data_IF_341507940454
#
_entry.id   IF_341507940454
#
_cell.length_a   1.000
_cell.length_b   1.000
_cell.length_c   1.000
_cell.angle_alpha   90.00
_cell.angle_beta   90.00
_cell.angle_gamma   90.00
#
_symmetry.space_group_name_H-M   'P 1'
#
loop_
_entity.id
_entity.type
_entity.pdbx_description
1 polymer ?
#
# COMPACT_ATOMS: atom_id res chain seq x y z
N UNK A 1 -1.45 12.25 20.96
CA UNK A 1 -2.14 10.97 20.62
C UNK A 1 -2.59 10.04 22.07
N UNK A 2 -3.65 10.17 22.50
CA UNK A 2 -4.31 8.91 23.36
C UNK A 2 -4.46 7.78 22.53
N UNK A 3 -4.19 6.54 23.20
CA UNK A 3 -3.81 5.44 22.33
C UNK A 3 -4.73 4.19 23.50
N UNK A 4 -5.55 3.80 22.88
CA UNK A 4 -6.16 2.39 23.59
C UNK A 4 -5.57 1.21 23.39
N UNK A 5 -4.35 0.59 23.61
CA UNK A 5 -3.74 -0.73 23.43
C UNK A 5 -4.28 -1.86 23.64
N UNK A 6 -4.17 -2.56 23.02
CA UNK A 6 -4.74 -4.14 22.80
C UNK A 6 -3.61 -4.96 22.30
N UNK A 7 -3.36 -5.91 23.37
CA UNK A 7 -2.18 -6.65 23.06
C UNK A 7 -2.35 -8.76 23.08
N UNK A 8 -1.77 -8.99 22.49
CA UNK A 8 -2.20 -10.64 22.46
C UNK A 8 -0.65 -11.03 22.32
N UNK A 9 0.22 -11.73 23.22
CA UNK A 9 1.70 -12.50 23.13
C UNK A 9 1.65 -14.13 23.09
N UNK A 10 0.55 -14.48 23.23
CA UNK A 10 0.04 -15.56 23.49
C UNK A 10 -1.25 -16.09 22.86
N UNK A 11 -1.34 -16.94 22.04
CA UNK A 11 -2.44 -17.25 21.32
C UNK A 11 -3.17 -16.20 20.77
N UNK A 12 -4.34 -16.52 20.07
CA UNK A 12 -5.31 -15.77 19.40
C UNK A 12 -6.30 -15.57 19.86
N UNK A 13 -6.31 -13.68 19.99
CA UNK A 13 -7.44 -12.86 20.49
C UNK A 13 -8.33 -12.17 19.39
N UNK A 14 -9.71 -12.66 20.22
CA UNK A 14 -10.90 -11.95 19.15
C UNK A 14 -12.05 -11.06 19.95
N UNK A 15 -11.89 -10.39 19.19
CA UNK A 15 -12.64 -8.65 19.84
C UNK A 15 -14.03 -8.76 19.21
N UNK A 16 -15.21 -9.42 19.92
CA UNK A 16 -16.21 -9.41 18.96
C UNK A 16 -17.32 -8.27 19.10
N UNK A 17 -17.07 -7.60 20.15
CA UNK A 17 -18.04 -6.75 21.23
C UNK A 17 -17.72 -5.66 20.11
N UNK A 18 -18.66 -4.24 20.07
CA UNK A 18 -18.12 -2.96 19.49
C UNK A 18 -17.12 -1.88 20.26
N UNK A 19 -16.34 -2.17 19.38
CA UNK A 19 -15.25 -1.26 19.86
C UNK A 19 -15.05 0.34 19.58
N UNK A 20 -15.50 1.10 20.76
CA UNK A 20 -15.45 2.56 20.37
C UNK A 20 -14.16 3.08 20.73
N UNK A 21 -13.42 3.74 19.71
CA UNK A 21 -12.50 5.01 19.06
C UNK A 21 -12.73 6.43 19.67
N UNK A 22 -13.92 6.70 19.99
CA UNK A 22 -14.46 8.03 20.19
C UNK A 22 -13.77 8.67 21.84
N UNK A 23 -12.83 7.52 22.31
CA UNK A 23 -12.77 8.25 23.86
C UNK A 23 -12.24 9.56 24.36
N UNK A 24 -11.28 10.41 23.15
CA UNK A 24 -11.47 11.65 23.01
C UNK A 24 -10.56 12.02 21.92
N UNK A 25 -11.46 12.24 20.78
CA UNK A 25 -11.56 13.25 19.47
C UNK A 25 -10.50 12.76 18.65
N UNK A 26 -9.43 11.82 18.98
CA UNK A 26 -8.57 11.51 18.23
C UNK A 26 -7.52 10.07 18.72
N UNK A 27 -8.20 8.94 19.63
CA UNK A 27 -7.62 8.21 20.13
C UNK A 27 -7.74 6.69 19.42
N UNK A 28 -6.63 6.77 18.84
CA UNK A 28 -6.27 5.21 17.69
C UNK A 28 -7.01 4.54 18.87
N UNK A 29 -7.64 2.87 18.19
CA UNK A 29 -7.39 1.41 18.56
C UNK A 29 -5.78 1.07 18.57
N UNK A 30 -4.86 0.86 18.93
CA UNK A 30 -3.72 -0.33 18.45
C UNK A 30 -3.97 -1.67 18.62
N UNK A 31 -3.79 -2.36 17.53
CA UNK A 31 -3.56 -3.48 17.75
C UNK A 31 -2.24 -3.95 18.10
N UNK A 32 -1.39 -4.38 18.99
CA UNK A 32 0.06 -4.76 19.38
C UNK A 32 -0.06 -6.29 19.75
N UNK A 33 1.42 -6.53 20.07
CA UNK A 33 1.47 -7.71 20.82
C UNK A 33 2.36 -9.04 19.38
N UNK A 34 2.72 -10.31 19.73
CA UNK A 34 3.31 -11.23 18.64
C UNK A 34 2.35 -12.38 18.20
N UNK A 35 1.36 -12.33 18.66
CA UNK A 35 0.30 -13.42 18.23
C UNK A 35 -0.76 -12.81 17.36
N UNK A 36 -1.83 -13.86 16.81
CA UNK A 36 -2.76 -13.09 15.73
C UNK A 36 -3.83 -12.16 16.65
N UNK A 37 -4.54 -11.54 16.11
CA UNK A 37 -5.81 -10.48 17.17
C UNK A 37 -6.67 -10.60 15.65
N UNK A 38 -8.14 -10.74 15.89
CA UNK A 38 -9.33 -11.00 14.70
C UNK A 38 -10.11 -9.94 16.07
N UNK A 39 -10.44 -9.20 14.84
CA UNK A 39 -11.54 -8.01 15.17
C UNK A 39 -12.77 -8.41 14.38
N UNK A 40 -14.23 -8.78 14.56
CA UNK A 40 -14.96 -9.00 13.67
C UNK A 40 -15.96 -8.63 14.40
N UNK A 41 -15.69 -7.58 15.93
CA UNK A 41 -17.14 -6.51 16.27
C UNK A 41 -16.75 -4.75 15.55
N UNK A 42 -17.49 -4.39 15.34
CA UNK A 42 -17.21 -3.16 14.91
C UNK A 42 -16.83 -2.01 15.54
N UNK A 43 -15.77 -1.37 14.57
CA UNK A 43 -15.14 -0.30 15.76
C UNK A 43 -15.72 1.02 15.05
N UNK A 44 -16.25 2.14 16.08
CA UNK A 44 -16.76 3.35 15.64
C UNK A 44 -15.98 4.23 16.13
N UNK A 45 -16.24 5.32 15.86
CA UNK A 45 -15.56 6.64 16.23
C UNK A 45 -15.21 7.60 15.54
N UNK A 46 -14.43 8.44 16.31
CA UNK A 46 -13.05 9.50 15.58
C UNK A 46 -11.69 9.00 15.20
N UNK A 47 -11.42 8.00 16.46
CA UNK A 47 -9.77 7.69 15.81
C UNK A 47 -9.59 6.67 15.30
N UNK A 48 -8.44 6.71 14.78
CA UNK A 48 -7.86 5.63 13.83
C UNK A 48 -7.93 3.66 13.85
N UNK A 49 -7.55 3.10 13.53
CA UNK A 49 -7.16 1.64 14.04
C UNK A 49 -5.88 1.66 12.98
N UNK A 50 -4.72 1.30 14.22
CA UNK A 50 -3.31 1.22 14.25
C UNK A 50 -3.21 -0.39 14.09
N UNK A 51 -2.73 -0.85 13.54
CA UNK A 51 -1.87 -2.65 13.05
C UNK A 51 -0.64 -3.07 13.60
N UNK A 52 0.05 -3.47 14.59
CA UNK A 52 1.50 -3.45 14.71
C UNK A 52 2.01 -2.30 15.44
N UNK A 53 3.29 -2.56 16.11
CA UNK A 53 4.14 -1.21 16.45
C UNK A 53 5.72 -1.67 16.47
N UNK A 54 6.68 -1.03 16.17
CA UNK A 54 7.92 -1.01 15.90
C UNK A 54 8.55 -2.23 15.98
N UNK A 55 8.22 -3.80 16.90
CA UNK A 55 8.42 -4.27 17.57
C UNK A 55 8.01 -5.90 16.93
N UNK A 56 6.53 -6.06 16.81
CA UNK A 56 6.03 -7.13 15.81
C UNK A 56 6.68 -7.79 14.93
N UNK A 57 7.24 -9.12 15.45
CA UNK A 57 7.98 -10.09 14.63
C UNK A 57 7.10 -10.35 13.36
N UNK A 58 7.38 -11.21 12.79
CA UNK A 58 6.96 -11.66 11.17
C UNK A 58 5.34 -12.58 10.98
N UNK A 59 5.26 -12.27 12.10
CA UNK A 59 4.20 -13.42 11.92
C UNK A 59 2.61 -13.24 13.14
N UNK A 60 3.05 -11.96 13.20
CA UNK A 60 1.31 -10.75 13.60
C UNK A 60 0.70 -10.55 13.00
N UNK A 61 -0.22 -11.21 12.94
CA UNK A 61 -1.65 -10.89 11.61
C UNK A 61 -2.44 -10.04 12.40
N UNK A 62 -3.26 -9.41 11.90
CA UNK A 62 -4.31 -8.32 12.70
C UNK A 62 -5.33 -8.39 11.32
N UNK A 63 -6.75 -9.64 11.53
CA UNK A 63 -7.67 -9.80 11.01
C UNK A 63 -8.91 -8.34 11.10
N UNK A 64 -9.13 -7.73 10.63
CA UNK A 64 -10.86 -7.14 10.59
C UNK A 64 -11.36 -7.18 9.54
N UNK A 65 -12.44 -7.62 10.26
CA UNK A 65 -13.48 -8.72 9.45
C UNK A 65 -14.61 -8.05 9.42
N UNK A 66 -15.31 -6.91 10.16
CA UNK A 66 -16.26 -6.32 9.66
C UNK A 66 -16.43 -5.37 8.91
N UNK A 67 -17.19 -5.64 8.38
CA UNK A 67 -17.10 -4.41 6.86
C UNK A 67 -18.57 -3.77 6.71
N UNK A 68 -18.91 -3.22 8.26
CA UNK A 68 -19.79 -2.02 9.12
C UNK A 68 -19.05 -1.26 9.33
N UNK A 69 -17.48 -1.51 9.46
CA UNK A 69 -16.52 -0.54 10.43
C UNK A 69 -16.94 1.11 10.15
N UNK A 70 -17.05 1.90 11.07
CA UNK A 70 -17.29 3.26 10.80
C UNK A 70 -16.56 4.38 11.15
N UNK A 71 -15.41 4.24 11.94
CA UNK A 71 -14.46 4.59 12.41
C UNK A 71 -13.54 5.60 11.47
N UNK A 72 -13.44 7.12 11.69
CA UNK A 72 -13.12 8.07 10.86
C UNK A 72 -11.81 8.62 10.63
N UNK A 73 -11.12 7.89 12.02
CA UNK A 73 -9.44 8.01 11.70
C UNK A 73 -8.79 7.03 10.79
N UNK A 74 -7.48 7.45 10.60
CA UNK A 74 -6.69 6.65 9.73
C UNK A 74 -6.71 4.98 10.09
N UNK A 75 -7.08 4.39 8.92
CA UNK A 75 -6.49 2.55 9.36
C UNK A 75 -4.96 2.85 8.68
N UNK A 76 -4.11 2.31 9.67
CA UNK A 76 -2.80 2.25 9.62
C UNK A 76 -2.25 0.79 9.72
N UNK A 77 -1.16 0.30 8.70
CA UNK A 77 -0.19 -1.15 9.11
C UNK A 77 0.73 -0.28 9.62
N UNK A 78 1.20 -0.41 11.09
CA UNK A 78 2.42 0.08 11.43
C UNK A 78 3.62 -0.89 11.75
N UNK A 79 3.68 -2.33 10.97
CA UNK A 79 4.66 -3.62 11.40
C UNK A 79 3.59 -4.83 11.35
N UNK A 80 3.73 -6.06 10.60
CA UNK A 80 3.17 -6.61 10.19
C UNK A 80 2.09 -7.26 9.32
N UNK A 81 1.25 -8.00 9.39
CA UNK A 81 0.08 -7.84 8.49
C UNK A 81 -1.18 -7.28 9.37
N UNK A 82 -1.75 -6.53 8.31
CA UNK A 82 -3.44 -5.83 8.27
C UNK A 82 -4.15 -6.37 7.48
N UNK A 83 -4.72 -7.53 7.98
CA UNK A 83 -5.37 -8.17 6.63
C UNK A 83 -6.93 -7.85 7.02
N UNK A 84 -8.05 -7.72 5.72
CA UNK A 84 -8.58 -7.24 5.93
C UNK A 84 -9.89 -7.59 4.89
N UNK A 85 -11.48 -7.41 5.25
CA UNK A 85 -12.15 -7.85 4.07
C UNK A 85 -12.78 -6.48 3.46
N UNK A 86 -13.28 -5.72 3.64
CA UNK A 86 -13.46 -4.74 2.65
C UNK A 86 -13.14 -3.22 2.55
N UNK A 87 -13.01 -2.34 1.52
CA UNK A 87 -12.63 -1.34 1.54
C UNK A 87 -13.78 -0.97 0.77
N UNK A 88 -13.86 0.39 1.12
CA UNK A 88 -14.55 1.55 0.53
C UNK A 88 -14.20 2.91 0.39
N UNK A 89 -14.38 4.30 -0.54
CA UNK A 89 -14.33 5.69 -0.44
C UNK A 89 -14.67 6.11 1.03
N UNK A 90 -13.96 7.16 1.05
CA UNK A 90 -14.16 8.65 2.29
C UNK A 90 -15.32 8.60 2.90
N UNK A 91 -15.86 8.63 3.93
CA UNK A 91 -17.11 8.70 4.75
C UNK A 91 -17.90 7.74 4.21
N UNK A 92 -17.71 6.01 3.77
CA UNK A 92 -18.35 5.04 3.65
C UNK A 92 -17.82 3.91 4.70
N UNK A 93 -18.54 3.13 5.47
CA UNK A 93 -17.93 2.73 6.44
C UNK A 93 -17.61 1.22 4.96
N UNK A 94 -16.33 0.32 5.92
CA UNK A 94 -15.77 -0.59 5.49
C UNK A 94 -14.71 -1.24 6.50
N UNK A 95 -13.98 -2.63 5.97
CA UNK A 95 -13.51 -2.96 7.08
C UNK A 95 -12.95 -2.65 8.18
N UNK A 96 -11.84 -1.08 6.67
CA UNK A 96 -11.08 -0.49 7.32
C UNK A 96 -11.10 1.28 7.41
N UNK A 97 -12.47 1.14 7.81
CA UNK A 97 -13.40 2.47 8.44
C UNK A 97 -13.97 3.13 7.02
N UNK A 98 -14.72 4.22 8.01
CA UNK A 98 -15.20 5.17 6.90
C UNK A 98 -14.28 5.74 6.60
N UNK A 99 -13.43 6.40 7.30
CA UNK A 99 -11.90 7.29 6.93
C UNK A 99 -12.32 8.48 6.55
N UNK A 100 -12.09 9.85 6.94
CA UNK A 100 -12.64 11.38 6.41
C UNK A 100 -11.48 12.34 6.52
N UNK A 101 -10.11 11.65 6.93
CA UNK A 101 -9.01 12.46 6.76
C UNK A 101 -7.48 11.98 5.55
N UNK A 102 -7.24 13.14 5.31
CA UNK A 102 -5.98 12.71 4.04
C UNK A 102 -4.81 12.59 4.43
N UNK A 103 -3.63 11.35 5.06
CA UNK A 103 -4.25 10.46 3.76
C UNK A 103 -4.74 9.52 5.08
N UNK A 104 -5.90 8.90 4.36
CA UNK A 104 -6.57 7.78 5.52
C UNK A 104 -6.23 6.37 5.59
N UNK A 105 -5.44 6.25 4.77
CA UNK A 105 -4.74 4.04 4.84
C UNK A 105 -3.03 4.97 4.97
N UNK A 106 -2.91 4.14 5.91
CA UNK A 106 -0.84 4.35 5.97
C UNK A 106 -0.49 3.09 5.99
N UNK A 107 0.64 2.91 5.46
CA UNK A 107 1.23 1.35 5.47
C UNK A 107 2.55 2.16 5.88
N UNK A 108 3.25 0.90 6.81
CA UNK A 108 4.73 1.26 7.40
C UNK A 108 4.84 2.46 8.58
N UNK A 109 5.61 2.35 9.18
CA UNK A 109 5.97 3.23 10.45
C UNK A 109 6.89 3.18 11.51
N UNK A 110 7.58 4.60 11.70
CA UNK A 110 8.89 4.08 12.10
C UNK A 110 10.26 3.75 11.41
N UNK A 111 10.93 2.50 12.12
CA UNK A 111 11.48 1.74 11.14
C UNK A 111 11.09 0.24 10.56
N UNK A 112 9.65 0.24 10.13
CA UNK A 112 8.79 -1.20 10.11
C UNK A 112 8.39 -0.82 8.98
N UNK A 113 8.36 -2.24 8.19
CA UNK A 113 7.85 -2.69 7.36
C UNK A 113 6.63 -3.02 7.61
N UNK A 114 5.57 -2.76 6.50
CA UNK A 114 4.01 -3.43 6.56
C UNK A 114 2.99 -3.79 5.81
N UNK A 115 2.70 -4.89 5.87
CA UNK A 115 1.79 -5.51 4.93
C UNK A 115 0.33 -5.19 4.96
N UNK A 116 -0.41 -4.63 3.92
CA UNK A 116 -2.15 -4.38 4.17
C UNK A 116 -2.49 -5.96 3.04
N UNK A 117 -3.11 -6.65 3.24
CA UNK A 117 -3.55 -8.01 3.07
C UNK A 117 -5.17 -8.33 2.87
N UNK A 118 -5.51 -8.26 1.56
CA UNK A 118 -7.26 -8.11 1.03
C UNK A 118 -7.24 -9.09 0.88
N UNK A 119 -8.07 -9.72 1.32
CA UNK A 119 -9.24 -11.07 2.07
C UNK A 119 -10.53 -11.08 1.57
N UNK A 120 -11.15 -10.31 1.15
CA UNK A 120 -12.59 -10.25 0.71
C UNK A 120 -13.04 -11.45 -0.21
N UNK A 121 -13.98 -11.63 0.34
CA UNK A 121 -14.82 -13.24 -0.53
C UNK A 121 -16.23 -12.76 -1.31
N UNK A 122 -16.40 -11.35 -1.71
CA UNK A 122 -17.06 -10.83 -2.65
C UNK A 122 -16.21 -10.45 -3.73
N UNK A 123 -16.97 -11.65 -5.29
CA UNK A 123 -15.97 -11.81 -6.32
C UNK A 123 -16.10 -10.55 -6.96
N UNK A 124 -17.32 -10.03 -6.73
CA UNK A 124 -17.20 -8.13 -7.36
C UNK A 124 -16.07 -6.97 -7.10
N UNK A 125 -15.25 -7.67 -6.19
CA UNK A 125 -13.97 -7.02 -4.64
C UNK A 125 -14.61 -5.86 -4.17
N UNK A 126 -13.64 -4.54 -4.31
CA UNK A 126 -14.04 -3.73 -3.28
C UNK A 126 -12.85 -2.66 -3.96
N UNK A 127 -13.30 -0.91 -3.94
CA UNK A 127 -12.31 -0.32 -4.64
C UNK A 127 -12.59 0.79 -3.34
N UNK A 128 -11.54 1.92 -3.86
CA UNK A 128 -11.26 2.93 -2.82
C UNK A 128 -11.00 3.84 -3.80
N UNK A 129 -11.29 4.82 -3.71
CA UNK A 129 -10.57 6.06 -3.98
C UNK A 129 -9.39 7.15 -3.08
N UNK A 130 -9.29 6.30 -1.85
CA UNK A 130 -8.87 6.81 -0.59
C UNK A 130 -7.35 6.92 -0.87
N UNK A 131 -6.74 7.91 -0.10
CA UNK A 131 -5.09 8.20 -0.66
C UNK A 131 -4.24 7.03 0.70
N UNK A 132 -3.20 6.65 -0.15
CA UNK A 132 -2.59 5.63 0.17
C UNK A 132 -1.36 6.60 0.57
N UNK A 133 -0.72 6.22 2.14
CA UNK A 133 0.65 6.73 2.51
C UNK A 133 1.48 5.55 3.14
N UNK A 134 2.43 5.38 2.32
CA UNK A 134 3.58 4.36 2.23
C UNK A 134 4.50 4.63 3.18
N UNK A 135 4.34 5.82 4.13
CA UNK A 135 5.45 5.72 5.65
C UNK A 135 4.65 6.97 6.46
N UNK A 136 4.73 6.44 7.32
CA UNK A 136 4.03 7.08 8.52
C UNK A 136 4.84 7.34 9.65
N UNK A 137 4.86 8.86 10.46
CA UNK A 137 6.05 9.09 11.53
C UNK A 137 7.68 9.43 11.07
N UNK A 138 8.49 8.73 11.76
CA UNK A 138 10.17 9.17 11.85
C UNK A 138 10.61 8.82 10.16
N UNK A 139 11.85 9.80 9.78
CA UNK A 139 12.20 9.02 8.51
C UNK A 139 13.23 8.22 8.51
N UNK A 140 13.15 7.27 7.35
CA UNK A 140 13.54 5.88 7.58
C UNK A 140 12.99 5.20 5.69
N UNK A 141 13.76 4.41 5.57
CA UNK A 141 13.69 3.62 4.53
C UNK A 141 12.68 2.23 4.60
N UNK A 142 11.40 2.15 3.90
CA UNK A 142 10.36 1.48 3.91
C UNK A 142 9.88 0.24 2.79
N UNK A 143 9.45 -0.63 3.39
CA UNK A 143 9.10 -1.48 2.21
C UNK A 143 7.91 -1.69 3.03
N UNK A 144 6.38 -1.10 1.83
CA UNK A 144 5.10 -1.15 2.03
C UNK A 144 4.76 -2.37 0.88
N UNK A 145 3.92 -3.33 1.61
CA UNK A 145 3.09 -4.65 0.62
C UNK A 145 1.93 -4.17 0.54
N UNK A 146 1.53 -4.94 -0.38
CA UNK A 146 0.10 -4.67 -0.67
C UNK A 146 -0.45 -6.15 -0.81
N UNK A 147 -1.20 -6.81 -0.64
CA UNK A 147 -1.85 -8.52 -1.17
C UNK A 147 -2.60 -7.78 -1.05
N UNK A 148 -3.29 -8.60 -2.58
CA UNK A 148 -4.34 -9.17 -3.30
C UNK A 148 -5.16 -10.60 -3.49
N UNK A 149 -5.13 -10.75 -1.83
CA UNK A 149 -5.44 -12.15 -1.88
C UNK A 149 -6.96 -12.51 -2.13
N UNK A 150 -7.86 -11.70 -2.01
CA UNK A 150 -8.92 -11.82 -1.65
C UNK A 150 -9.62 -12.69 -3.37
N UNK A 151 -11.07 -13.04 -3.17
CA UNK A 151 -11.41 -13.98 -4.35
C UNK A 151 -11.92 -12.91 -5.53
N UNK A 152 -12.57 -11.70 -5.56
CA UNK A 152 -12.76 -10.05 -6.09
C UNK A 152 -11.49 -9.55 -6.42
N UNK A 153 -11.13 -8.54 -6.90
CA UNK A 153 -10.70 -7.36 -7.18
C UNK A 153 -10.10 -6.82 -6.33
N UNK A 154 -9.32 -5.67 -6.00
CA UNK A 154 -9.14 -5.04 -5.00
C UNK A 154 -8.64 -3.77 -5.69
N UNK A 155 -9.30 -2.79 -5.91
CA UNK A 155 -9.32 -1.67 -6.21
C UNK A 155 -8.52 -0.48 -5.40
N UNK A 156 -7.69 0.40 -5.70
CA UNK A 156 -6.91 1.28 -4.24
C UNK A 156 -6.29 2.43 -5.04
N UNK A 157 -6.76 3.60 -4.72
CA UNK A 157 -6.55 5.21 -5.23
C UNK A 157 -5.16 5.55 -5.10
N UNK A 158 -4.68 6.64 -5.06
CA UNK A 158 -3.31 7.17 -5.14
C UNK A 158 -2.20 6.75 -4.04
N UNK A 159 -1.24 6.67 -4.56
CA UNK A 159 0.01 6.52 -3.34
C UNK A 159 1.04 7.82 -3.71
N UNK A 160 0.80 7.80 -2.48
CA UNK A 160 2.53 8.72 -1.93
C UNK A 160 3.20 8.57 -0.80
N UNK A 161 4.19 9.13 -0.53
CA UNK A 161 4.45 9.09 0.52
C UNK A 161 4.71 11.08 1.45
N UNK A 162 4.35 10.80 2.79
CA UNK A 162 4.62 12.03 3.83
C UNK A 162 5.35 12.11 4.28
N UNK A 163 6.35 11.07 4.37
CA UNK A 163 7.98 11.10 4.62
C UNK A 163 9.17 10.74 3.96
N UNK A 164 10.36 11.64 4.41
CA UNK A 164 11.41 10.96 3.55
C UNK A 164 11.80 9.86 3.35
N UNK A 165 12.82 9.46 2.80
CA UNK A 165 13.53 8.37 2.43
C UNK A 165 13.29 7.31 1.22
N UNK A 166 14.09 6.50 1.48
CA UNK A 166 13.99 5.18 0.20
C UNK A 166 12.02 4.49 0.22
N UNK A 167 11.29 4.46 -0.64
CA UNK A 167 10.39 3.49 -0.03
C UNK A 167 10.11 2.70 -1.22
N UNK A 168 9.61 1.60 -0.85
CA UNK A 168 9.55 0.29 -1.97
C UNK A 168 7.93 -0.15 -1.54
N UNK A 169 7.17 -0.02 -2.53
CA UNK A 169 5.71 -0.48 -2.70
C UNK A 169 6.05 -1.74 -3.39
N UNK A 170 5.73 -2.84 -2.96
CA UNK A 170 5.26 -4.26 -2.95
C UNK A 170 4.18 -4.34 -3.07
N UNK A 171 4.18 -4.71 -4.95
CA UNK A 171 1.95 -5.51 -5.16
C UNK A 171 2.68 -6.83 -5.04
N UNK A 172 1.84 -7.30 -4.55
CA UNK A 172 1.49 -9.25 -4.72
C UNK A 172 -0.11 -9.69 -4.31
N UNK A 173 0.03 -10.79 -4.37
CA UNK A 173 -1.07 -11.49 -3.88
C UNK A 173 -1.41 -12.56 -5.31
N UNK A 174 -2.33 -13.47 -4.81
CA UNK A 174 -2.92 -14.37 -6.03
C UNK A 174 -4.15 -14.27 -6.89
N UNK A 175 -5.14 -13.17 -6.39
CA UNK A 175 -5.89 -12.63 -7.56
C UNK A 175 -5.38 -12.30 -8.98
N UNK A 176 -5.78 -12.64 -9.66
CA UNK A 176 -5.59 -12.97 -11.09
C UNK A 176 -6.55 -11.89 -11.91
N UNK A 177 -7.07 -11.39 -11.47
CA UNK A 177 -8.27 -10.27 -11.72
C UNK A 177 -7.69 -9.14 -11.63
N UNK A 178 -8.70 -7.68 -12.19
CA UNK A 178 -8.13 -6.48 -12.40
C UNK A 178 -7.84 -5.65 -11.53
N UNK A 179 -6.92 -5.98 -10.44
CA UNK A 179 -6.17 -5.52 -9.10
C UNK A 179 -5.73 -4.02 -9.92
N UNK A 180 -6.00 -2.61 -9.17
CA UNK A 180 -5.80 -1.84 -9.35
C UNK A 180 -5.51 -0.70 -8.84
N UNK A 181 -4.46 -0.03 -8.74
CA UNK A 181 -4.05 1.20 -8.18
C UNK A 181 -3.60 2.54 -8.86
N UNK A 182 -4.09 3.76 -7.94
CA UNK A 182 -4.02 4.74 -8.93
C UNK A 182 -2.74 5.26 -8.91
N UNK A 183 -2.74 6.23 -8.80
CA UNK A 183 -1.43 7.09 -9.59
C UNK A 183 -0.31 7.26 -8.32
N UNK A 184 0.84 6.48 -8.60
CA UNK A 184 2.16 6.46 -7.88
C UNK A 184 3.36 7.59 -7.74
N UNK A 185 3.02 8.24 -6.63
CA UNK A 185 3.95 9.45 -6.55
C UNK A 185 4.77 9.70 -5.85
N UNK A 186 6.25 10.11 -5.39
CA UNK A 186 7.07 9.93 -4.45
C UNK A 186 6.40 10.86 -3.06
N UNK A 187 5.57 11.64 -3.29
CA UNK A 187 5.46 12.83 -2.25
C UNK A 187 6.21 13.48 -2.09
N UNK A 188 6.99 13.31 -0.29
CA UNK A 188 7.99 13.60 0.29
C UNK A 188 8.87 12.71 0.02
N UNK A 189 9.10 11.57 -0.06
CA UNK A 189 10.19 10.39 -0.50
C UNK A 189 11.08 11.25 -1.44
N UNK A 190 12.59 10.59 -0.61
CA UNK A 190 13.75 10.58 -1.28
C UNK A 190 13.61 9.41 -2.86
N UNK A 191 13.08 8.55 -2.78
CA UNK A 191 12.31 7.83 -4.05
C UNK A 191 11.35 6.81 -3.91
N UNK A 192 10.55 6.32 -4.38
CA UNK A 192 9.83 5.28 -4.36
C UNK A 192 10.34 4.17 -5.55
N UNK A 193 10.19 2.92 -5.25
CA UNK A 193 10.71 1.96 -6.44
C UNK A 193 9.48 0.94 -6.08
N UNK A 194 9.04 0.25 -7.41
CA UNK A 194 7.53 -0.42 -7.10
C UNK A 194 8.02 -1.74 -7.34
N UNK A 195 7.55 -2.86 -6.71
CA UNK A 195 7.97 -4.58 -6.93
C UNK A 195 6.56 -4.74 -7.26
N UNK A 196 6.60 -5.90 -8.07
CA UNK A 196 5.36 -6.70 -8.70
C UNK A 196 5.91 -8.12 -8.79
N UNK A 197 5.12 -8.65 -7.92
CA UNK A 197 5.40 -10.10 -7.15
C UNK A 197 4.54 -11.05 -6.69
N UNK A 198 4.53 -12.59 -6.79
CA UNK A 198 3.17 -13.48 -6.60
C UNK A 198 2.46 -13.00 -8.15
N UNK A 199 1.64 -14.36 -7.93
CA UNK A 199 0.89 -14.48 -9.87
C UNK A 199 -0.40 -13.92 -10.08
N UNK A 200 -0.77 -13.20 -8.90
CA UNK A 200 -2.06 -11.91 -9.32
C UNK A 200 -1.52 -10.92 -10.34
N UNK A 201 -2.38 -10.49 -10.63
CA UNK A 201 -2.36 -9.28 -11.85
C UNK A 201 -2.54 -7.54 -10.95
N UNK A 202 -1.46 -6.81 -11.40
CA UNK A 202 -1.69 -5.68 -11.00
C UNK A 202 -1.92 -4.16 -12.23
N UNK A 203 -2.57 -3.53 -11.96
CA UNK A 203 -2.95 -2.74 -13.09
C UNK A 203 -2.63 -1.14 -12.43
N UNK A 204 -1.64 -0.10 -13.03
CA UNK A 204 -1.17 1.24 -12.65
C UNK A 204 -2.20 2.16 -14.07
N UNK A 205 -3.34 2.31 -12.97
CA UNK A 205 -4.06 3.09 -13.35
C UNK A 205 -4.05 4.47 -13.69
N UNK A 206 -3.60 5.44 -13.11
CA UNK A 206 -3.45 6.72 -12.95
C UNK A 206 -2.04 7.72 -13.63
N UNK A 207 -1.35 8.64 -13.62
CA UNK A 207 -0.12 8.88 -14.02
C UNK A 207 1.14 8.68 -12.78
N UNK A 208 1.70 7.92 -13.05
CA UNK A 208 3.06 7.39 -12.07
C UNK A 208 4.00 8.11 -12.44
N UNK A 209 4.77 8.75 -11.05
CA UNK A 209 5.90 10.01 -11.27
C UNK A 209 6.98 8.97 -10.28
N UNK A 210 6.91 8.46 -10.13
CA UNK A 210 7.79 7.81 -8.80
C UNK A 210 8.75 7.66 -9.69
N UNK A 211 10.01 7.97 -9.74
CA UNK A 211 11.53 7.67 -10.36
C UNK A 211 12.77 6.61 -9.40
N UNK A 212 12.20 5.78 -8.57
CA UNK A 212 12.72 4.52 -8.27
C UNK A 212 12.28 3.31 -9.83
N UNK A 213 12.67 2.65 -9.49
CA UNK A 213 12.89 1.04 -10.68
C UNK A 213 11.36 0.55 -10.54
N UNK A 214 11.36 -0.17 -11.04
CA UNK A 214 9.96 -0.91 -11.49
C UNK A 214 10.87 -2.70 -11.64
N UNK A 215 10.23 -3.35 -10.73
CA UNK A 215 10.70 -4.50 -10.87
C UNK A 215 9.70 -5.47 -11.08
N UNK A 216 9.37 -6.34 -11.73
CA UNK A 216 8.30 -7.53 -12.29
C UNK A 216 8.72 -8.72 -11.84
N UNK A 217 8.73 -9.25 -10.43
CA UNK A 217 9.52 -10.47 -10.43
C UNK A 217 8.67 -11.93 -10.99
N UNK A 218 7.32 -11.98 -10.78
CA UNK A 218 6.00 -12.78 -10.70
C UNK A 218 4.74 -11.94 -11.33
N UNK A 219 3.94 -13.09 -12.24
CA UNK A 219 2.70 -12.01 -12.49
C UNK A 219 2.74 -11.58 -13.44
N UNK A 220 1.29 -10.27 -13.03
CA UNK A 220 1.35 -9.29 -14.30
C UNK A 220 1.10 -7.81 -13.78
N UNK A 221 2.15 -7.35 -14.26
CA UNK A 221 1.94 -5.43 -14.08
C UNK A 221 1.63 -5.46 -15.67
N UNK A 222 0.32 -4.35 -15.30
CA UNK A 222 -0.18 -3.30 -16.64
C UNK A 222 -0.11 -2.28 -16.12
N UNK A 223 0.42 -1.06 -17.15
CA UNK A 223 -0.23 0.00 -17.48
C UNK A 223 -1.43 0.36 -18.00
N UNK A 224 -2.46 0.73 -17.39
CA UNK A 224 -3.77 0.91 -18.59
C UNK A 224 -3.28 2.24 -19.58
N UNK A 225 -4.75 2.03 -20.54
CA UNK A 225 -4.38 3.00 -21.79
C UNK A 225 -4.32 4.66 -21.57
N UNK A 226 -5.10 4.89 -20.15
CA UNK A 226 -5.08 6.42 -20.12
C UNK A 226 -3.78 6.57 -18.76
N UNK A 227 -3.02 5.61 -18.25
CA UNK A 227 -2.06 5.76 -17.58
C UNK A 227 -0.74 6.23 -17.68
N UNK A 228 0.10 6.90 -17.14
CA UNK A 228 1.27 7.35 -17.57
C UNK A 228 2.53 6.39 -16.41
N UNK A 229 3.49 6.12 -17.06
CA UNK A 229 4.16 6.25 -16.56
C UNK A 229 5.56 6.89 -16.46
N UNK A 230 6.30 7.51 -15.90
CA UNK A 230 7.51 8.35 -15.49
C UNK A 230 8.88 8.01 -15.66
N UNK A 231 9.71 8.32 -16.43
CA UNK A 231 10.84 7.64 -16.28
C UNK A 231 11.96 9.05 -16.65
N UNK A 232 12.78 8.61 -15.62
CA UNK A 232 13.62 9.94 -15.11
C UNK A 232 15.07 9.97 -15.61
N UNK A 233 15.93 10.36 -16.39
CA UNK A 233 17.26 10.55 -16.74
C UNK A 233 17.88 11.41 -15.61
N UNK A 234 19.10 10.34 -15.11
CA UNK A 234 19.61 10.94 -14.06
C UNK A 234 20.63 11.86 -13.80
N UNK A 235 20.09 13.31 -13.85
CA UNK A 235 20.64 14.75 -13.50
C UNK A 235 22.33 14.52 -13.23
N UNK A 236 22.54 13.70 -12.85
CA UNK A 236 24.17 14.11 -11.83
C UNK A 236 24.76 12.45 -11.52
N UNK A 237 24.11 11.67 -11.54
CA UNK A 237 24.70 9.92 -11.12
C UNK A 237 24.94 9.12 -12.34
N UNK A 238 24.18 9.44 -13.61
CA UNK A 238 23.77 8.01 -14.62
C UNK A 238 22.73 7.22 -14.03
N UNK A 239 21.94 6.86 -13.30
CA UNK A 239 21.43 6.04 -12.51
C UNK A 239 19.69 6.57 -13.20
N UNK A 240 19.33 5.80 -14.34
CA UNK A 240 17.94 5.81 -14.85
C UNK A 240 17.28 4.77 -13.88
N UNK A 241 15.39 5.36 -13.80
CA UNK A 241 14.80 4.31 -13.44
C UNK A 241 14.54 3.42 -14.73
N UNK A 242 14.19 2.19 -14.45
CA UNK A 242 13.96 1.06 -14.93
C UNK A 242 12.70 -0.01 -15.20
N UNK A 243 12.34 -0.84 -15.72
CA UNK A 243 11.48 -1.56 -15.90
C UNK A 243 11.71 -2.85 -15.90
N UNK A 244 12.24 -4.07 -15.25
CA UNK A 244 12.67 -5.24 -15.19
C UNK A 244 11.97 -6.05 -14.60
N UNK A 245 12.39 -7.74 -14.51
CA UNK A 245 12.51 -8.69 -14.24
C UNK A 245 11.77 -10.26 -15.11
N UNK A 246 11.38 -11.23 -14.37
CA UNK A 246 11.24 -12.57 -14.93
C UNK A 246 9.60 -12.38 -15.36
N UNK A 247 8.40 -11.85 -15.17
CA UNK A 247 7.45 -11.65 -15.06
C UNK A 247 6.49 -11.27 -16.32
N UNK A 248 5.81 -10.70 -16.79
CA UNK A 248 5.07 -10.25 -17.74
C UNK A 248 4.64 -8.35 -17.03
N UNK A 249 4.48 -7.76 -18.21
CA UNK A 249 4.47 -6.58 -17.96
C UNK A 249 3.45 -6.28 -19.63
N UNK A 250 2.15 -5.34 -19.39
CA UNK A 250 1.44 -5.41 -20.46
C UNK A 250 1.51 -3.98 -20.18
N UNK A 251 1.95 -2.45 -21.32
CA UNK A 251 2.11 -1.10 -21.35
C UNK A 251 1.25 -0.70 -22.69
N UNK A 252 0.03 -0.52 -21.92
CA UNK A 252 -1.13 0.37 -22.74
C UNK A 252 -0.89 2.05 -22.54
N UNK A 253 -0.78 2.10 -21.72
CA UNK A 253 -0.29 3.61 -21.47
C UNK A 253 0.86 4.45 -21.91
N UNK A 254 1.24 6.11 -21.72
CA UNK A 254 1.73 6.19 -22.37
C UNK A 254 3.54 6.42 -21.75
N UNK A 255 4.62 6.44 -22.24
CA UNK A 255 5.83 6.12 -21.58
C UNK A 255 5.92 8.48 -21.62
N UNK A 256 6.49 8.79 -20.39
CA UNK A 256 6.74 10.20 -20.04
C UNK A 256 8.43 10.19 -19.79
N UNK A 257 9.31 9.91 -20.61
CA UNK A 257 10.82 10.34 -20.66
C UNK A 257 10.83 11.61 -20.09
N UNK A 258 11.27 11.63 -18.83
CA UNK A 258 11.89 13.84 -18.47
C UNK A 258 13.19 13.43 -18.71
N UNK A 259 13.77 14.07 -20.02
CA UNK A 259 15.05 14.59 -19.98
C UNK A 259 15.80 15.80 -19.84
N UNK A 260 14.97 16.35 -19.10
CA UNK A 260 15.42 17.83 -18.63
C UNK A 260 16.60 17.66 -17.39
N UNK A 261 16.98 16.46 -17.29
CA UNK A 261 18.60 16.35 -17.01
C UNK A 261 19.36 15.66 -18.00
N UNK A 262 19.38 15.79 -19.14
CA UNK A 262 20.19 15.18 -19.95
C UNK A 262 21.16 15.98 -20.40
N UNK A 263 20.79 17.04 -20.46
CA UNK A 263 22.10 18.11 -21.18
C UNK A 263 23.26 18.02 -19.75
N UNK A 264 23.58 17.52 -18.35
CA UNK A 264 24.20 17.27 -17.50
C UNK A 264 25.05 16.16 -18.10
N UNK A 265 24.61 14.71 -18.87
CA UNK A 265 24.91 13.93 -18.77
C UNK A 265 25.90 13.80 -19.43
N UNK A 266 27.19 12.99 -19.49
CA UNK A 266 28.17 12.08 -20.59
C UNK A 266 27.03 11.59 -21.79
N UNK A 267 27.93 11.41 -22.61
CA UNK A 267 27.42 10.14 -23.60
C UNK A 267 26.60 8.53 -23.38
N UNK A 268 25.98 8.21 -23.53
CA UNK A 268 25.79 6.69 -22.86
C UNK A 268 24.69 6.41 -23.47
N UNK A 269 24.31 5.28 -23.15
CA UNK A 269 23.25 4.05 -23.45
C UNK A 269 22.39 3.73 -22.21
N UNK A 270 21.37 4.11 -22.25
CA UNK A 270 20.19 3.62 -21.06
C UNK A 270 19.07 2.89 -21.77
N UNK A 271 18.83 1.38 -21.02
CA UNK A 271 18.21 0.46 -21.08
C UNK A 271 16.54 0.70 -20.20
N UNK A 272 15.69 0.90 -20.83
CA UNK A 272 14.90 1.12 -20.45
C UNK A 272 13.99 0.23 -19.50
N UNK A 273 13.46 -0.53 -20.45
CA UNK A 273 13.20 -2.16 -20.38
C UNK A 273 13.77 -3.36 -20.23
N UNK A 274 13.83 -4.33 -19.25
CA UNK A 274 14.50 -5.35 -19.04
C UNK A 274 13.72 -6.68 -18.83
N UNK A 275 12.39 -6.79 -19.44
CA UNK A 275 11.07 -7.73 -18.78
C UNK A 275 11.34 -8.85 -19.39
N UNK A 276 11.00 -10.25 -18.66
CA UNK A 276 11.11 -11.47 -20.12
C UNK A 276 10.42 -11.80 -21.17
N UNK A 277 8.95 -11.13 -20.77
CA UNK A 277 7.78 -11.04 -21.73
C UNK A 277 7.11 -9.52 -21.57
N UNK A 278 6.72 -8.90 -23.00
CA UNK A 278 6.37 -8.09 -23.52
C UNK A 278 5.09 -8.24 -24.51
N UNK A 279 3.89 -8.31 -24.61
CA UNK A 279 3.20 -9.00 -25.27
C UNK A 279 2.39 -7.74 -25.85
#
# INVERSE_FOLDING_TARGET
SSFARIQADADTLTLAGTIDSSTNSSTSVVLQGASAITVTGQVTGSGGLISGSANVGPGSIRTVSNDTNNFTGRAQASGGVLAFTSVANAGTASALGAGTVTPTIGLASGTSNATLSYIGTDPLGHSTTRDINLGSGTLGDHTATIEANGTGPLGLGPVSSTTTGTKTLVLTGTNTGGNSIGAITPGTATAVSVTKDGAGTWILTGANTYAGNTTVNNGTLALADNAQLKFVLGATSGVNNSLSGAGTVSLEGDFVIDTAAADSLPSGSWTLENVTTLP
#
